data_IF_403701406227
#
_entry.id   IF_403701406227
#
_cell.length_a   1.000
_cell.length_b   1.000
_cell.length_c   1.000
_cell.angle_alpha   90.00
_cell.angle_beta   90.00
_cell.angle_gamma   90.00
#
_symmetry.space_group_name_H-M   'P 1'
#
loop_
_entity.id
_entity.type
_entity.pdbx_description
1 polymer ?
#
# COMPACT_ATOMS: atom_id res chain seq x y z
N UNK A 1 6.95 -10.55 6.68
CA UNK A 1 6.46 -9.36 6.58
C UNK A 1 4.85 -9.89 6.68
N UNK A 2 3.77 -8.32 6.98
CA UNK A 2 2.68 -9.09 6.66
C UNK A 2 1.86 -9.07 5.75
N UNK A 3 1.31 -10.48 5.16
CA UNK A 3 0.88 -10.07 3.88
C UNK A 3 -0.83 -9.11 4.06
N UNK A 4 -1.15 -9.06 5.53
CA UNK A 4 -2.17 -8.31 5.77
C UNK A 4 -2.04 -6.84 5.02
N UNK A 5 -1.13 -6.20 5.31
CA UNK A 5 -0.77 -4.89 5.06
C UNK A 5 -0.47 -4.59 4.04
N UNK A 6 0.20 -6.08 3.15
CA UNK A 6 0.05 -5.54 1.55
C UNK A 6 -1.18 -5.66 0.55
N UNK A 7 -2.30 -6.93 1.32
CA UNK A 7 -3.89 -6.49 0.55
C UNK A 7 -4.57 -5.80 0.85
N UNK A 8 -4.19 -5.24 1.87
CA UNK A 8 -4.60 -3.87 2.43
C UNK A 8 -4.14 -2.39 1.32
N UNK A 9 -3.01 -2.39 1.25
CA UNK A 9 -2.22 -1.38 -0.26
C UNK A 9 -2.83 -1.83 -1.18
N UNK A 10 -3.04 -3.04 -1.43
CA UNK A 10 -3.11 -2.95 -2.75
C UNK A 10 -4.80 -2.60 -3.26
N UNK A 11 -5.01 -2.73 -2.48
CA UNK A 11 -6.86 -2.46 -2.38
C UNK A 11 -6.97 -1.21 -2.66
N UNK A 12 -6.15 -0.32 -1.43
CA UNK A 12 -6.43 1.22 -1.71
C UNK A 12 -5.69 1.68 -2.59
N UNK A 13 -4.51 1.14 -3.53
CA UNK A 13 -4.07 1.62 -4.93
C UNK A 13 -5.36 0.94 -6.24
N UNK A 14 -6.13 0.15 -6.06
CA UNK A 14 -7.03 -0.21 -6.68
C UNK A 14 -7.85 1.00 -6.44
N UNK A 15 -8.22 1.29 -5.64
CA UNK A 15 -9.43 2.29 -5.14
C UNK A 15 -8.98 3.59 -5.09
N UNK A 16 -7.82 3.96 -5.88
CA UNK A 16 -7.19 5.38 -6.48
C UNK A 16 -6.59 6.00 -5.22
N UNK A 17 -6.29 5.33 -4.31
CA UNK A 17 -5.74 6.53 -2.89
C UNK A 17 -4.42 6.83 -3.37
N UNK A 18 -4.34 7.91 -2.50
CA UNK A 18 -3.22 8.34 -2.83
C UNK A 18 -2.19 7.75 -1.63
N UNK A 19 -0.61 7.50 -2.72
CA UNK A 19 0.34 7.08 -2.70
C UNK A 19 1.08 7.45 -0.69
N UNK A 20 0.67 8.61 -0.19
CA UNK A 20 1.33 8.81 0.59
C UNK A 20 0.25 8.32 1.94
N UNK A 21 -0.69 8.14 1.71
CA UNK A 21 -2.00 7.79 2.03
C UNK A 21 -1.71 6.44 2.84
N UNK A 22 -1.43 5.79 1.39
CA UNK A 22 -1.15 4.05 1.69
C UNK A 22 -0.08 3.97 2.09
N UNK A 23 1.03 4.87 2.77
CA UNK A 23 2.55 4.94 3.30
C UNK A 23 1.62 5.19 4.64
N UNK A 24 0.57 5.62 5.18
CA UNK A 24 0.63 6.31 6.48
C UNK A 24 -0.16 4.99 7.05
N UNK A 25 -1.29 4.50 6.51
CA UNK A 25 -1.90 3.48 6.94
C UNK A 25 -1.29 2.02 7.16
N UNK A 26 -0.61 1.73 5.68
CA UNK A 26 -0.07 0.18 6.08
C UNK A 26 0.84 0.10 6.34
N UNK A 27 1.82 1.11 6.65
CA UNK A 27 2.98 1.15 6.96
C UNK A 27 4.41 0.42 6.27
N UNK A 28 4.04 0.72 4.83
CA UNK A 28 4.79 0.02 3.89
C UNK A 28 5.65 1.28 2.90
N UNK A 29 7.11 1.32 3.00
CA UNK A 29 7.62 1.87 2.12
C UNK A 29 7.16 2.56 0.73
N UNK A 30 7.53 3.81 0.43
CA UNK A 30 6.76 3.92 -1.03
C UNK A 30 7.71 2.60 -2.17
N UNK A 31 8.59 2.18 -1.98
CA UNK A 31 9.02 1.10 -2.66
C UNK A 31 8.09 -0.20 -2.97
N UNK A 32 7.71 -0.58 -1.95
CA UNK A 32 6.85 -1.90 -1.19
C UNK A 32 5.70 -1.67 -2.01
N UNK A 33 4.86 -0.12 -1.58
CA UNK A 33 4.02 -0.25 -2.80
C UNK A 33 3.98 -0.17 -4.28
N UNK A 34 5.03 0.44 -4.58
CA UNK A 34 5.52 0.53 -6.08
C UNK A 34 5.56 -0.51 -6.53
N UNK A 35 5.93 -2.21 -6.03
CA UNK A 35 6.07 -3.17 -6.66
C UNK A 35 4.41 -3.55 -6.92
N UNK A 36 3.31 -3.39 -5.90
CA UNK A 36 2.41 -4.00 -5.76
C UNK A 36 1.42 -3.46 -7.33
N UNK A 37 2.02 -2.66 -7.51
CA UNK A 37 1.29 -1.92 -9.06
C UNK A 37 1.73 -3.22 -9.99
#
# INVERSE_FOLDING_TARGET
>A
MNQKALDIARNMLTDGVDINMIMKYSGLSQEQIEKLK
#
